data_IF_749546892348
#
_entry.id   IF_749546892348
#
_cell.length_a   1.000
_cell.length_b   1.000
_cell.length_c   1.000
_cell.angle_alpha   90.00
_cell.angle_beta   90.00
_cell.angle_gamma   90.00
#
_symmetry.space_group_name_H-M   'P 1'
#
loop_
_entity.id
_entity.type
_entity.pdbx_description
1 polymer ?
#
# COMPACT_ATOMS: atom_id res chain seq x y z
N UNK A 1 -27.06 24.34 -23.28
CA UNK A 1 -26.55 24.55 -21.58
C UNK A 1 -26.85 22.86 -20.99
N UNK A 2 -28.02 22.99 -21.44
CA UNK A 2 -29.12 21.68 -20.66
C UNK A 2 -28.02 20.48 -21.14
N UNK A 3 -27.72 20.19 -22.00
CA UNK A 3 -26.82 18.74 -22.35
C UNK A 3 -25.96 18.37 -21.33
N UNK A 4 -25.09 19.19 -21.66
CA UNK A 4 -23.81 19.16 -20.89
C UNK A 4 -24.21 19.05 -19.14
N UNK A 5 -24.94 19.54 -18.38
CA UNK A 5 -25.54 19.65 -17.73
C UNK A 5 -26.54 17.68 -16.81
N UNK A 6 -26.87 17.61 -18.15
CA UNK A 6 -27.44 16.30 -18.43
C UNK A 6 -26.38 15.30 -18.26
N UNK A 7 -25.62 14.91 -19.08
CA UNK A 7 -23.90 14.50 -19.16
C UNK A 7 -23.69 14.13 -18.13
N UNK A 8 -23.09 15.49 -16.66
CA UNK A 8 -22.45 15.79 -15.83
C UNK A 8 -22.83 15.11 -15.01
N UNK A 9 -24.85 15.07 -14.31
CA UNK A 9 -25.71 14.40 -13.73
C UNK A 9 -25.80 13.01 -13.86
N UNK A 10 -25.76 12.25 -15.50
CA UNK A 10 -25.31 10.26 -15.32
C UNK A 10 -24.23 10.21 -14.84
N UNK A 11 -23.15 10.95 -15.41
CA UNK A 11 -21.32 10.72 -15.15
C UNK A 11 -21.00 10.83 -13.90
N UNK A 12 -21.68 11.60 -12.96
CA UNK A 12 -21.61 11.58 -11.36
C UNK A 12 -21.38 10.16 -10.17
N UNK A 13 -22.70 9.33 -10.44
CA UNK A 13 -22.71 8.20 -9.80
C UNK A 13 -21.54 6.79 -9.83
N UNK A 14 -21.34 7.40 -11.32
CA UNK A 14 -19.71 6.51 -11.83
C UNK A 14 -18.83 6.86 -11.30
N UNK A 15 -18.52 8.29 -11.08
CA UNK A 15 -17.35 9.04 -10.25
C UNK A 15 -17.20 8.84 -8.89
N UNK A 16 -18.39 8.83 -7.75
CA UNK A 16 -18.85 8.92 -6.92
C UNK A 16 -18.16 7.34 -6.75
N UNK A 17 -18.70 6.36 -7.44
CA UNK A 17 -18.68 4.85 -6.93
C UNK A 17 -16.98 4.67 -7.47
N UNK A 18 -16.13 5.34 -8.22
CA UNK A 18 -14.77 5.26 -8.35
C UNK A 18 -13.68 5.35 -6.74
N UNK A 19 -14.15 6.50 -5.96
CA UNK A 19 -14.00 7.37 -5.26
C UNK A 19 -13.79 6.41 -4.19
N UNK A 20 -15.30 5.72 -4.22
CA UNK A 20 -15.53 4.72 -2.72
C UNK A 20 -14.88 3.46 -2.78
N UNK A 21 -14.44 2.78 -4.36
CA UNK A 21 -13.91 1.61 -4.46
C UNK A 21 -11.76 1.64 -4.51
N UNK A 22 -11.55 3.09 -3.69
CA UNK A 22 -10.37 3.16 -3.26
C UNK A 22 -10.01 3.05 -1.71
N UNK A 23 -8.35 2.34 -1.92
CA UNK A 23 -8.15 2.19 -0.07
C UNK A 23 -7.20 3.05 -0.10
N UNK A 24 -7.70 3.39 1.25
CA UNK A 24 -6.70 4.69 1.56
C UNK A 24 -5.71 4.14 2.54
N UNK A 25 -5.10 4.95 2.61
CA UNK A 25 -3.57 5.43 3.14
C UNK A 25 -3.65 5.64 4.52
N UNK A 26 -3.23 4.64 5.43
CA UNK A 26 -3.04 4.85 7.19
C UNK A 26 -1.44 4.53 7.67
N UNK A 27 -0.48 5.46 7.83
CA UNK A 27 0.32 5.95 8.61
C UNK A 27 0.50 5.10 9.97
N UNK A 28 1.62 4.13 9.84
CA UNK A 28 1.27 3.29 11.64
C UNK A 28 1.35 4.77 12.44
N UNK A 29 0.59 4.96 13.60
CA UNK A 29 0.49 5.33 14.81
C UNK A 29 1.92 5.51 15.55
N UNK A 30 2.67 4.01 15.72
CA UNK A 30 4.03 3.84 16.09
C UNK A 30 4.85 4.19 15.17
N UNK A 31 6.02 5.52 14.97
CA UNK A 31 6.84 6.20 14.51
C UNK A 31 7.77 4.88 14.45
N UNK A 32 8.23 4.08 15.48
CA UNK A 32 9.48 3.25 15.39
C UNK A 32 9.65 2.01 14.43
N UNK A 33 8.20 2.23 13.94
CA UNK A 33 7.90 1.11 13.05
C UNK A 33 8.29 1.70 11.74
N UNK A 34 9.07 1.48 11.30
CA UNK A 34 9.52 2.30 10.01
C UNK A 34 10.13 1.73 8.53
N UNK A 35 10.14 2.03 7.33
CA UNK A 35 10.68 1.53 6.17
C UNK A 35 12.39 1.78 6.16
N UNK A 36 12.82 1.18 5.14
CA UNK A 36 14.37 1.00 5.61
C UNK A 36 14.94 2.86 5.34
N UNK A 37 14.16 3.67 5.17
CA UNK A 37 15.10 4.79 4.92
C UNK A 37 15.00 5.38 6.54
N UNK A 38 13.70 5.07 7.26
CA UNK A 38 13.70 5.78 8.65
C UNK A 38 12.30 6.37 8.76
N UNK A 39 11.24 6.08 7.67
CA UNK A 39 10.23 6.85 7.09
C UNK A 39 8.87 6.08 7.76
N UNK A 40 8.26 6.23 8.78
CA UNK A 40 7.18 5.70 9.40
C UNK A 40 6.55 4.59 8.27
N UNK A 41 6.10 3.21 8.61
CA UNK A 41 5.21 2.23 7.38
C UNK A 41 3.62 2.76 7.52
N UNK A 42 3.55 1.91 6.69
CA UNK A 42 2.03 2.01 6.75
C UNK A 42 1.34 1.05 5.82
N UNK A 43 -0.52 0.42 6.01
CA UNK A 43 -0.93 0.06 5.11
C UNK A 43 -2.21 0.65 3.86
N UNK A 44 -2.42 0.18 2.96
CA UNK A 44 -3.70 0.80 2.54
C UNK A 44 -4.92 -0.31 3.41
N UNK A 45 -5.77 0.77 3.59
CA UNK A 45 -7.53 -0.12 3.68
C UNK A 45 -8.24 0.10 2.74
N UNK A 46 -9.44 -0.56 2.63
CA UNK A 46 -10.84 -0.78 2.24
C UNK A 46 -11.67 -1.46 3.33
N UNK A 47 -12.47 -0.56 4.27
CA UNK A 47 -13.62 -1.51 5.01
C UNK A 47 -15.06 -1.48 4.14
N UNK A 48 -14.65 -2.88 4.29
CA UNK A 48 -16.61 -3.26 4.12
C UNK A 48 -17.14 -3.80 5.64
N UNK A 49 -17.97 -2.63 5.98
CA UNK A 49 -18.61 -2.61 7.27
C UNK A 49 -19.49 -4.17 7.61
N UNK A 50 -20.16 -4.72 6.35
CA UNK A 50 -21.03 -5.30 6.90
C UNK A 50 -20.41 -6.99 6.73
N UNK A 51 -18.91 -7.32 6.26
CA UNK A 51 -18.27 -8.25 5.81
C UNK A 51 -17.16 -8.68 7.21
N UNK A 52 -17.31 -9.70 7.83
CA UNK A 52 -16.56 -10.65 8.79
C UNK A 52 -15.16 -10.85 8.22
N UNK A 53 -15.03 -10.76 6.73
CA UNK A 53 -13.80 -11.20 5.92
C UNK A 53 -12.32 -10.48 6.34
N UNK A 54 -11.22 -10.71 6.17
CA UNK A 54 -10.37 -9.86 6.20
C UNK A 54 -9.07 -10.03 5.10
N UNK A 55 -8.75 -9.73 4.07
CA UNK A 55 -7.53 -9.85 3.70
C UNK A 55 -6.60 -9.12 3.68
N UNK A 56 -5.27 -9.19 4.25
CA UNK A 56 -4.12 -8.42 4.41
C UNK A 56 -3.14 -9.15 3.00
N UNK A 57 -3.21 -8.38 2.34
CA UNK A 57 -1.88 -8.52 1.00
C UNK A 57 -0.79 -7.98 1.68
N UNK A 58 0.38 -8.74 1.71
CA UNK A 58 1.89 -8.61 1.76
C UNK A 58 2.62 -8.07 0.19
N UNK A 59 3.05 -6.77 0.08
CA UNK A 59 4.05 -6.61 -1.32
C UNK A 59 4.84 -7.04 -1.44
N UNK A 60 5.18 -7.33 -2.74
CA UNK A 60 6.45 -8.51 -3.15
C UNK A 60 7.65 -7.07 -3.75
N UNK A 61 8.43 -8.11 -4.33
CA UNK A 61 10.11 -7.21 -4.69
C UNK A 61 10.84 -7.22 -4.50
N UNK A 62 11.90 -8.41 -4.36
CA UNK A 62 12.84 -8.46 -4.04
C UNK A 62 13.46 -8.59 -3.03
N UNK A 63 14.78 -8.24 -2.55
CA UNK A 63 15.35 -8.21 -1.23
C UNK A 63 16.80 -7.07 -1.98
N UNK A 64 17.41 -6.97 -0.35
CA UNK A 64 18.76 -6.47 -0.30
C UNK A 64 19.10 -6.79 0.72
N UNK A 65 20.79 -7.39 0.51
CA UNK A 65 21.13 -8.34 1.57
C UNK A 65 22.68 -7.86 1.96
N UNK A 66 23.03 -7.02 1.77
CA UNK A 66 24.75 -5.84 1.93
C UNK A 66 24.31 -4.24 1.55
N UNK A 67 24.80 -3.62 2.71
CA UNK A 67 24.92 -2.00 2.37
C UNK A 67 24.91 -1.76 0.66
N UNK A 68 26.06 -2.41 0.25
CA UNK A 68 26.13 -1.42 -1.62
C UNK A 68 24.75 -2.17 -1.72
N UNK A 69 23.89 -3.19 -2.01
CA UNK A 69 22.91 -3.54 -2.86
C UNK A 69 21.74 -2.81 -2.43
N UNK A 70 21.86 -2.53 -1.19
CA UNK A 70 20.68 -1.38 -0.56
C UNK A 70 20.46 -0.48 -1.10
N UNK A 71 21.87 0.62 -1.07
CA UNK A 71 22.46 1.77 -1.41
C UNK A 71 21.45 1.92 -2.76
N UNK A 72 22.30 0.72 -3.91
CA UNK A 72 21.67 0.66 -5.45
C UNK A 72 20.08 0.84 -5.55
N UNK A 73 19.81 -0.22 -5.01
CA UNK A 73 18.05 -0.49 -3.75
C UNK A 73 17.59 0.35 -4.13
N UNK A 74 18.00 1.91 -3.17
CA UNK A 74 17.34 2.54 -2.14
C UNK A 74 17.24 4.06 -3.83
N UNK A 75 18.47 4.16 -4.62
CA UNK A 75 18.78 4.98 -5.94
C UNK A 75 17.88 4.52 -7.22
N UNK A 76 17.47 3.31 -7.14
CA UNK A 76 17.06 2.56 -8.57
C UNK A 76 15.46 2.31 -8.03
N UNK A 77 14.94 1.82 -6.98
CA UNK A 77 13.38 1.18 -6.62
C UNK A 77 13.33 2.06 -5.41
N UNK A 78 13.18 3.31 -5.29
CA UNK A 78 12.78 4.26 -3.68
C UNK A 78 11.59 3.94 -2.90
N UNK A 79 10.70 3.48 -4.08
CA UNK A 79 9.16 2.80 -3.73
C UNK A 79 9.15 1.85 -2.26
N UNK A 80 10.18 1.20 -2.75
CA UNK A 80 10.36 -0.62 -1.81
C UNK A 80 11.32 -0.44 -0.47
N UNK A 81 11.58 1.34 -0.60
CA UNK A 81 12.47 1.39 1.09
C UNK A 81 11.97 2.96 1.66
N UNK A 82 10.98 3.12 1.02
CA UNK A 82 10.46 4.61 1.73
C UNK A 82 9.39 4.97 1.32
N UNK A 83 7.90 5.23 2.30
CA UNK A 83 7.00 5.48 2.41
C UNK A 83 6.67 7.20 1.90
N UNK A 84 7.68 8.22 1.43
CA UNK A 84 7.67 9.36 1.05
C UNK A 84 6.94 9.89 0.61
N UNK A 85 6.88 8.93 -0.76
CA UNK A 85 6.21 9.18 -1.65
C UNK A 85 4.96 8.43 -2.09
N UNK A 86 4.49 7.77 -1.17
CA UNK A 86 2.92 6.82 -1.48
C UNK A 86 2.16 7.62 -1.19
N UNK A 87 0.96 7.49 -2.66
CA UNK A 87 -0.12 7.92 -2.96
C UNK A 87 -1.10 8.08 -1.25
N UNK A 88 -2.02 9.11 -1.29
CA UNK A 88 -2.83 8.83 -0.72
C UNK A 88 -4.06 7.49 -0.52
N UNK A 89 -4.08 7.05 -1.87
CA UNK A 89 -5.15 6.13 -2.35
C UNK A 89 -4.43 5.13 -3.16
N UNK A 90 -5.29 4.40 -2.96
CA UNK A 90 -4.65 3.04 -4.32
C UNK A 90 -6.06 2.05 -4.44
N UNK A 91 -5.69 2.09 -5.23
CA UNK A 91 -6.91 0.98 -6.38
C UNK A 91 -6.68 -0.78 -6.25
N UNK A 92 -7.22 -1.13 -5.31
CA UNK A 92 -7.44 -2.97 -5.35
C UNK A 92 -7.37 -3.35 -6.57
N UNK A 93 -6.64 -4.18 -7.19
CA UNK A 93 -7.01 -4.88 -8.29
C UNK A 93 -6.81 -7.22 -7.60
N UNK A 94 -7.34 -7.22 -8.66
CA UNK A 94 -7.14 -8.92 -8.66
C UNK A 94 -8.29 -9.23 -6.87
N UNK A 95 -7.63 -9.90 -6.60
CA UNK A 95 -8.01 -11.10 -5.55
C UNK A 95 -8.25 -9.34 -4.28
N UNK A 96 -8.02 -8.25 -4.53
CA UNK A 96 -8.09 -6.98 -3.55
C UNK A 96 -9.56 -6.21 -4.30
N UNK A 97 -9.83 -6.41 -5.69
CA UNK A 97 -10.52 -5.67 -6.16
C UNK A 97 -12.08 -5.87 -5.47
N UNK A 98 -12.48 -4.97 -5.52
CA UNK A 98 -14.17 -4.64 -4.57
C UNK A 98 -15.36 -4.86 -5.84
N UNK A 99 -14.80 -5.40 -6.90
CA UNK A 99 -15.96 -5.65 -8.14
C UNK A 99 -15.85 -7.21 -8.07
N UNK A 100 -17.26 -7.68 -8.37
CA UNK A 100 -17.46 -8.94 -8.04
C UNK A 100 -17.04 -9.50 -9.37
N UNK A 101 -17.22 -8.85 -10.88
CA UNK A 101 -16.50 -9.10 -12.13
C UNK A 101 -14.83 -9.67 -12.08
N UNK A 102 -14.78 -8.74 -11.17
CA UNK A 102 -12.84 -9.17 -10.91
C UNK A 102 -12.42 -10.22 -10.04
N UNK A 103 -12.84 -10.02 -8.31
CA UNK A 103 -13.03 -10.47 -7.90
C UNK A 103 -14.64 -11.45 -7.03
N UNK A 104 -14.86 -12.80 -7.89
CA UNK A 104 -16.16 -12.94 -7.42
C UNK A 104 -16.25 -13.74 -6.14
N UNK A 105 -15.28 -14.14 -5.61
CA UNK A 105 -15.63 -14.27 -4.28
C UNK A 105 -15.32 -13.78 -2.75
N UNK A 106 -14.48 -12.87 -3.18
CA UNK A 106 -13.95 -11.89 -2.05
C UNK A 106 -14.39 -10.30 -2.24
N UNK A 107 -14.75 -10.27 -3.32
CA UNK A 107 -15.28 -8.71 -3.73
C UNK A 107 -15.79 -7.92 -2.41
N UNK A 108 -16.18 -8.41 -1.64
CA UNK A 108 -16.76 -7.88 -0.21
C UNK A 108 -15.67 -8.22 0.96
N UNK A 109 -14.84 -8.46 1.19
CA UNK A 109 -14.27 -8.44 2.27
C UNK A 109 -13.89 -6.76 2.47
N UNK A 110 -13.39 -6.73 3.77
CA UNK A 110 -11.90 -6.14 4.22
C UNK A 110 -10.55 -6.01 3.80
N UNK A 111 -10.03 -4.86 2.81
CA UNK A 111 -9.27 -5.67 1.75
C UNK A 111 -7.97 -4.44 2.71
N UNK A 112 -6.83 -5.14 2.84
CA UNK A 112 -5.84 -4.57 3.46
C UNK A 112 -4.65 -4.13 2.60
N UNK A 113 -3.84 -3.48 2.01
CA UNK A 113 -2.73 -3.81 1.12
C UNK A 113 -1.38 -2.89 1.73
N UNK A 114 -0.40 -4.00 2.12
CA UNK A 114 0.69 -3.78 2.85
C UNK A 114 1.71 -3.30 1.83
N UNK A 115 1.97 -2.16 1.70
CA UNK A 115 3.25 -1.56 0.69
C UNK A 115 5.01 -2.39 1.42
N UNK A 116 5.38 -2.64 0.53
CA UNK A 116 6.66 -3.29 1.07
C UNK A 116 7.68 -2.68 0.82
N UNK A 117 8.04 -2.08 2.26
CA UNK A 117 9.30 -1.11 2.35
C UNK A 117 10.09 -1.56 3.29
N UNK A 118 10.75 -2.54 3.41
CA UNK A 118 11.59 -3.07 4.63
C UNK A 118 13.13 -3.94 3.75
N UNK A 119 12.59 -4.27 2.80
CA UNK A 119 13.69 -4.79 1.75
C UNK A 119 13.98 -6.17 2.09
N UNK A 120 13.36 -7.05 3.23
CA UNK A 120 14.27 -7.84 4.10
C UNK A 120 13.38 -9.16 3.61
N UNK A 121 12.68 -9.54 2.99
CA UNK A 121 11.51 -10.39 2.86
C UNK A 121 10.04 -10.83 3.73
N UNK A 122 9.89 -9.76 4.69
CA UNK A 122 9.15 -10.16 5.78
C UNK A 122 9.42 -10.40 7.48
N UNK A 123 11.17 -10.90 6.93
CA UNK A 123 12.19 -11.36 8.20
C UNK A 123 12.25 -10.36 9.24
N UNK A 124 12.78 -8.74 8.71
CA UNK A 124 13.23 -7.95 9.79
C UNK A 124 12.69 -7.96 10.84
N UNK A 125 13.35 -7.96 11.89
CA UNK A 125 12.76 -7.70 13.17
C UNK A 125 13.42 -6.52 14.25
N UNK A 126 14.53 -5.79 13.63
CA UNK A 126 15.23 -4.92 14.08
C UNK A 126 15.24 -3.42 13.84
N UNK A 127 15.18 -2.29 14.65
CA UNK A 127 15.07 -1.05 14.23
C UNK A 127 15.82 -0.23 13.57
N UNK A 128 16.06 0.88 12.62
CA UNK A 128 17.39 1.52 11.88
C UNK A 128 18.43 1.82 13.08
N UNK A 129 19.24 1.47 13.37
CA UNK A 129 20.34 1.87 13.68
C UNK A 129 21.32 2.81 13.41
N UNK A 130 21.81 4.02 14.27
CA UNK A 130 22.66 4.98 13.09
C UNK A 130 23.89 4.54 12.21
N UNK A 131 24.49 2.92 12.85
CA UNK A 131 25.38 2.77 12.30
C UNK A 131 25.47 1.80 11.77
N UNK A 132 24.14 1.68 10.87
CA UNK A 132 23.82 0.66 9.85
C UNK A 132 23.68 1.07 8.68
N UNK A 133 23.30 2.00 8.41
CA UNK A 133 22.75 3.06 6.94
C UNK A 133 21.37 2.04 7.20
N UNK A 134 21.27 2.08 5.57
CA UNK A 134 20.10 1.12 5.18
C UNK A 134 20.15 -0.29 4.82
N UNK A 135 21.16 -0.83 6.14
CA UNK A 135 21.30 -2.21 6.06
C UNK A 135 19.86 -2.56 7.56
N UNK A 136 19.45 -1.67 7.66
CA UNK A 136 18.25 -2.20 8.40
C UNK A 136 17.23 -3.15 8.25
N UNK A 137 17.71 -3.81 6.95
CA UNK A 137 16.94 -5.31 6.46
C UNK A 137 18.00 -6.46 6.89
N UNK A 138 19.03 -5.82 7.79
CA UNK A 138 19.68 -7.21 7.79
C UNK A 138 19.78 -7.88 9.31
N UNK A 139 18.78 -8.67 9.75
CA UNK A 139 18.43 -9.54 10.78
C UNK A 139 17.32 -8.77 11.50
#
# INVERSE_FOLDING_TARGET
MAQVKSLAQSLYPCSSQRLEHQMKLQILKNSSVTCNDGTPAGYYIKESRGSRRWLVFLEGGWYCFSKHTCDSRYESMRRLMSSSNWPPTRTGTGILSPQPEENPHWWNANTVFVPYCSSDVWSGSTPKTDQRGHQGALN
#
